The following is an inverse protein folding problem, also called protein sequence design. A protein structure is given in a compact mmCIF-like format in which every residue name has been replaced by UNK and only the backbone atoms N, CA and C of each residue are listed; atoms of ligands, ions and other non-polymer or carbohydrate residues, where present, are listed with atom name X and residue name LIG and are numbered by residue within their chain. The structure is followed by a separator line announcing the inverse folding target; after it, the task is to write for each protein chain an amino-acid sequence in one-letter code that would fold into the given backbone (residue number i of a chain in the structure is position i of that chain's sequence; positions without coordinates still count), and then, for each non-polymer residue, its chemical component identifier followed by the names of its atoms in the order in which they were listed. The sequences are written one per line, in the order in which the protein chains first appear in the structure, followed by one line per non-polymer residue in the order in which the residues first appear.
data_IF_440335813729
#
_entry.id   IF_440335813729
#
_cell.length_a   1.000
_cell.length_b   1.000
_cell.length_c   1.000
_cell.angle_alpha   90.00
_cell.angle_beta   90.00
_cell.angle_gamma   90.00
#
_symmetry.space_group_name_H-M   'P 1'
#
loop_
_entity.id
_entity.type
_entity.pdbx_description
1 polymer ?
#
# COMPACT_ATOMS: atom_id res chain seq x y z
N UNK A 1 -16.64 28.62 -28.66
CA UNK A 1 -15.90 27.12 -28.02
C UNK A 1 -15.83 27.18 -26.64
N UNK A 2 -16.80 26.86 -25.81
CA UNK A 2 -16.50 26.41 -24.39
C UNK A 2 -15.84 25.12 -24.48
N UNK A 3 -14.59 25.02 -23.92
CA UNK A 3 -13.79 23.60 -24.23
C UNK A 3 -14.47 23.48 -22.02
N UNK A 4 -15.35 22.61 -22.30
CA UNK A 4 -15.99 21.71 -21.13
C UNK A 4 -14.34 21.14 -20.24
N UNK A 5 -14.11 21.66 -19.23
CA UNK A 5 -12.75 21.25 -18.50
C UNK A 5 -13.29 19.83 -17.90
N UNK A 6 -13.49 18.61 -18.57
CA UNK A 6 -13.83 17.49 -18.09
C UNK A 6 -13.01 17.57 -16.17
N UNK A 7 -13.73 17.40 -15.67
CA UNK A 7 -13.25 17.14 -14.28
C UNK A 7 -12.65 15.74 -13.97
N UNK A 8 -11.35 16.21 -13.74
CA UNK A 8 -10.27 14.43 -13.90
C UNK A 8 -11.27 13.77 -12.41
N UNK A 9 -11.51 12.55 -12.75
CA UNK A 9 -12.36 11.97 -11.92
C UNK A 9 -11.07 11.57 -10.65
N UNK A 10 -11.50 11.71 -9.56
CA UNK A 10 -10.56 11.29 -8.46
C UNK A 10 -11.44 10.69 -7.22
N UNK A 11 -10.40 9.78 -6.77
CA UNK A 11 -10.79 8.55 -5.08
C UNK A 11 -10.60 9.32 -3.87
N UNK A 12 -10.38 10.51 -4.03
CA UNK A 12 -9.79 11.57 -2.74
C UNK A 12 -11.30 11.43 -2.08
N UNK A 13 -11.54 11.11 -0.47
CA UNK A 13 -12.55 11.58 0.30
C UNK A 13 -11.38 12.54 1.01
N UNK A 14 -12.07 14.18 1.07
CA UNK A 14 -11.14 15.24 1.08
C UNK A 14 -11.45 15.83 2.96
N UNK A 15 -12.79 15.06 3.27
CA UNK A 15 -13.28 14.81 5.01
C UNK A 15 -11.53 13.76 5.60
N UNK A 16 -11.53 12.93 5.03
CA UNK A 16 -10.51 11.67 5.32
C UNK A 16 -8.91 12.50 5.33
N UNK A 17 -9.04 13.07 4.17
CA UNK A 17 -7.40 13.86 4.12
C UNK A 17 -7.07 14.96 4.86
N UNK A 18 -7.98 15.94 5.14
CA UNK A 18 -7.81 16.90 6.29
C UNK A 18 -8.08 16.24 7.77
N UNK A 19 -8.58 14.93 8.24
CA UNK A 19 -8.03 14.28 9.79
C UNK A 19 -6.79 14.45 9.60
N UNK A 20 -6.35 13.32 8.96
CA UNK A 20 -5.19 12.93 8.85
C UNK A 20 -4.05 14.04 8.68
N UNK A 21 -4.23 14.95 7.96
CA UNK A 21 -3.48 16.81 8.15
C UNK A 21 -3.56 17.07 9.51
N UNK A 22 -4.24 16.88 10.43
CA UNK A 22 -4.48 17.41 11.70
C UNK A 22 -3.80 16.76 12.70
N UNK A 23 -3.16 15.47 12.57
CA UNK A 23 -2.38 14.55 12.84
C UNK A 23 -1.00 14.65 12.50
N UNK A 24 -0.58 15.42 11.32
CA UNK A 24 0.54 15.35 10.97
C UNK A 24 1.79 15.35 12.06
N UNK A 25 1.56 16.79 12.83
CA UNK A 25 2.73 17.02 13.56
C UNK A 25 3.28 15.53 14.45
N UNK A 26 2.14 15.12 14.85
CA UNK A 26 2.82 13.59 16.04
C UNK A 26 3.04 12.69 15.24
N UNK A 27 3.50 12.62 13.52
CA UNK A 27 3.15 11.68 12.72
C UNK A 27 4.56 10.77 13.86
N UNK A 28 5.61 11.63 13.78
CA UNK A 28 6.97 10.45 14.42
C UNK A 28 7.11 10.85 15.33
N UNK A 29 6.28 11.08 16.38
CA UNK A 29 6.32 10.97 17.66
C UNK A 29 5.93 9.07 18.33
N UNK A 30 6.58 8.53 19.03
CA UNK A 30 6.22 6.97 18.95
C UNK A 30 5.80 7.11 20.26
N UNK A 31 5.59 8.27 21.27
CA UNK A 31 5.14 8.55 22.37
C UNK A 31 3.64 8.64 22.05
N UNK A 32 3.11 9.78 21.28
CA UNK A 32 1.80 10.28 20.59
C UNK A 32 0.72 9.29 19.93
N UNK A 33 -0.26 10.40 19.46
CA UNK A 33 -1.40 9.51 19.00
C UNK A 33 -0.97 8.20 17.97
N UNK A 34 0.10 8.37 16.99
CA UNK A 34 0.31 7.04 16.09
C UNK A 34 1.25 6.40 16.83
N UNK A 35 1.49 6.15 18.55
CA UNK A 35 2.18 5.12 18.92
C UNK A 35 2.04 3.64 18.43
N UNK A 36 0.71 3.44 18.34
CA UNK A 36 0.40 1.32 18.11
C UNK A 36 1.07 1.86 16.67
N UNK A 37 0.48 2.41 15.14
CA UNK A 37 1.19 2.36 14.02
C UNK A 37 2.62 2.07 14.01
N UNK A 38 3.13 3.27 14.54
CA UNK A 38 4.97 2.80 15.01
C UNK A 38 4.95 1.39 15.46
N UNK A 39 4.75 0.60 16.71
CA UNK A 39 4.90 -0.48 17.26
C UNK A 39 4.53 -1.39 16.23
N UNK A 40 3.49 -1.23 15.59
CA UNK A 40 2.82 -2.31 14.34
C UNK A 40 4.00 -2.41 13.29
N UNK A 41 4.15 -1.49 12.97
CA UNK A 41 5.20 -1.31 11.32
C UNK A 41 6.55 -2.01 11.14
N UNK A 42 7.07 -2.40 12.54
CA UNK A 42 8.37 -3.39 12.69
C UNK A 42 7.68 -4.56 12.34
N UNK A 43 6.91 -5.29 12.34
CA UNK A 43 5.81 -6.71 11.79
C UNK A 43 6.01 -6.43 10.88
N UNK A 44 5.18 -5.45 10.33
CA UNK A 44 4.38 -5.53 9.15
C UNK A 44 5.99 -5.00 8.09
N UNK A 45 7.23 -4.65 8.43
CA UNK A 45 8.56 -4.58 7.43
C UNK A 45 9.07 -5.85 7.49
N UNK A 46 9.03 -6.25 8.57
CA UNK A 46 9.50 -7.71 8.14
C UNK A 46 8.71 -8.55 7.70
N UNK A 47 7.62 -8.81 7.92
CA UNK A 47 6.87 -9.39 6.50
C UNK A 47 7.26 -9.34 4.99
N UNK A 48 7.42 -7.70 4.90
CA UNK A 48 7.43 -7.10 4.09
C UNK A 48 9.19 -7.48 3.09
N UNK A 49 10.04 -7.54 3.92
CA UNK A 49 10.85 -8.10 3.94
C UNK A 49 11.09 -9.16 3.09
N UNK A 50 10.84 -10.17 4.02
CA UNK A 50 10.98 -11.42 3.86
C UNK A 50 9.87 -11.42 2.56
N UNK A 51 9.07 -11.85 2.07
CA UNK A 51 8.17 -11.92 1.08
C UNK A 51 8.81 -11.41 -0.44
N UNK A 52 9.58 -10.02 0.13
CA UNK A 52 10.39 -9.46 -1.26
C UNK A 52 11.56 -10.14 -1.29
N UNK A 53 12.55 -10.32 -0.27
CA UNK A 53 13.43 -11.12 -0.39
C UNK A 53 13.14 -12.71 -1.18
N UNK A 54 12.19 -13.17 -0.79
CA UNK A 54 11.51 -14.40 -1.58
C UNK A 54 11.52 -14.53 -3.00
N UNK A 55 10.37 -13.40 -3.32
CA UNK A 55 10.06 -13.12 -4.44
C UNK A 55 11.12 -13.04 -5.59
N UNK A 56 12.06 -11.82 -5.33
CA UNK A 56 13.05 -11.46 -5.71
C UNK A 56 14.51 -11.78 -5.95
N UNK A 57 14.32 -13.25 -4.90
CA UNK A 57 15.63 -14.04 -5.21
C UNK A 57 16.93 -13.33 -4.05
N UNK A 58 16.51 -12.25 -2.94
CA UNK A 58 17.51 -10.98 -2.58
C UNK A 58 18.21 -12.20 -1.27
N UNK A 59 19.30 -11.83 -0.68
CA UNK A 59 19.41 -12.45 0.37
C UNK A 59 19.21 -11.28 1.71
N UNK A 60 18.36 -12.19 2.93
CA UNK A 60 17.74 -11.45 3.79
C UNK A 60 19.01 -10.78 4.47
N UNK A 61 20.46 -10.94 4.75
CA UNK A 61 20.84 -10.67 5.65
C UNK A 61 21.87 -9.71 5.18
N UNK A 62 22.08 -9.42 3.73
CA UNK A 62 22.61 -8.84 2.92
C UNK A 62 22.19 -7.20 3.65
N UNK A 63 22.75 -5.96 3.55
CA UNK A 63 22.59 -4.36 4.48
C UNK A 63 21.02 -3.82 3.88
N UNK A 64 21.31 -4.05 2.34
CA UNK A 64 20.49 -3.51 1.11
C UNK A 64 20.13 -4.42 0.22
N UNK A 65 19.20 -5.04 0.93
CA UNK A 65 18.29 -6.19 0.06
C UNK A 65 17.72 -6.03 -0.95
N UNK A 66 17.40 -4.47 -1.43
CA UNK A 66 16.30 -4.10 -1.93
C UNK A 66 16.82 -3.06 -3.11
N UNK A 67 17.98 -3.53 -3.05
CA UNK A 67 18.92 -2.11 -4.13
C UNK A 67 18.36 -2.23 -5.49
N UNK A 68 18.17 -1.61 -6.15
CA UNK A 68 17.40 -1.57 -7.78
C UNK A 68 16.14 -1.81 -7.96
N UNK A 69 15.34 -1.84 -6.52
CA UNK A 69 13.88 -2.25 -6.77
C UNK A 69 13.27 -0.71 -6.69
N UNK A 70 12.04 -0.40 -7.66
CA UNK A 70 10.85 0.30 -7.54
C UNK A 70 9.93 0.51 -6.77
N UNK A 71 9.71 1.25 -5.62
CA UNK A 71 8.74 1.31 -4.67
C UNK A 71 7.74 2.59 -4.50
N UNK A 72 6.23 2.09 -4.92
CA UNK A 72 5.36 2.64 -4.32
C UNK A 72 4.69 2.80 -3.47
N UNK A 73 4.54 3.68 -2.40
CA UNK A 73 3.82 3.88 -0.96
C UNK A 73 2.98 4.92 -1.18
N UNK A 74 1.70 3.92 -1.71
CA UNK A 74 -0.08 4.75 -1.69
C UNK A 74 -0.16 5.43 -0.60
N UNK A 75 -0.46 6.53 -0.14
CA UNK A 75 -1.13 7.09 1.24
C UNK A 75 0.07 6.72 1.86
N UNK A 76 1.44 7.23 1.81
CA UNK A 76 2.65 6.88 2.61
C UNK A 76 2.09 7.67 4.26
N UNK A 77 1.49 8.92 4.17
CA UNK A 77 1.58 9.77 5.25
C UNK A 77 2.92 10.41 5.41
N UNK A 78 3.15 10.81 6.93
CA UNK A 78 4.34 10.63 6.87
C UNK A 78 5.87 10.16 7.38
N UNK A 79 5.26 8.99 5.87
CA UNK A 79 6.41 8.07 5.55
C UNK A 79 7.29 7.49 6.55
N UNK A 80 6.27 6.70 7.21
CA UNK A 80 6.94 5.76 8.37
C UNK A 80 7.09 4.30 7.36
N UNK A 81 6.58 3.95 6.31
CA UNK A 81 6.94 2.45 5.65
C UNK A 81 7.92 3.14 4.98
N UNK A 82 8.25 4.32 4.17
CA UNK A 82 9.28 5.06 3.08
C UNK A 82 10.75 4.47 3.62
N UNK A 83 10.87 5.55 4.63
CA UNK A 83 12.25 5.74 5.38
C UNK A 83 12.72 4.63 5.35
N UNK A 84 12.27 3.28 5.97
CA UNK A 84 13.04 1.94 6.49
C UNK A 84 12.94 1.10 5.13
N UNK A 85 12.13 1.24 4.26
CA UNK A 85 12.44 0.69 3.09
C UNK A 85 13.58 0.85 2.20
N UNK A 86 13.71 2.78 2.00
CA UNK A 86 14.39 3.49 1.68
C UNK A 86 16.38 3.19 2.21
N UNK A 87 16.49 2.73 3.73
CA UNK A 87 17.10 2.12 4.57
C UNK A 87 17.80 0.95 3.87
N UNK A 88 16.73 -0.01 3.45
CA UNK A 88 16.88 -0.89 2.84
C UNK A 88 17.44 -0.68 1.48
N UNK A 89 18.02 -0.16 0.76
CA UNK A 89 18.11 0.26 -0.40
C UNK A 89 17.00 0.64 -1.87
N UNK A 90 15.86 0.78 -1.23
CA UNK A 90 14.96 0.76 -2.47
C UNK A 90 14.85 2.69 -2.90
N UNK A 91 14.70 2.81 -4.24
CA UNK A 91 14.19 3.94 -4.68
C UNK A 91 12.94 3.77 -4.47
N UNK A 92 12.19 5.25 -3.73
CA UNK A 92 10.97 4.58 -2.97
C UNK A 92 10.16 6.25 -3.75
N UNK A 93 9.17 5.90 -4.68
CA UNK A 93 8.02 7.46 -4.42
C UNK A 93 6.91 6.83 -3.68
N UNK A 94 6.86 8.13 -2.67
CA UNK A 94 5.71 8.07 -1.50
C UNK A 94 4.76 9.05 -2.48
N UNK A 95 3.59 8.65 -2.09
CA UNK A 95 2.49 9.59 -2.51
C UNK A 95 1.33 9.49 -1.00
N UNK A 96 0.59 11.11 -1.34
CA UNK A 96 -0.29 11.19 -0.11
C UNK A 96 -1.07 12.69 -1.06
N UNK A 97 -2.13 12.37 -0.34
CA UNK A 97 -2.96 13.31 -0.82
C UNK A 97 -3.13 14.98 -0.03
N UNK A 98 -2.76 14.80 1.23
CA UNK A 98 -2.43 15.61 2.31
C UNK A 98 -1.04 16.73 1.85
N UNK A 99 -1.17 17.72 1.78
CA UNK A 99 0.40 18.60 1.55
C UNK A 99 1.34 18.49 2.88
N UNK A 100 -0.08 18.97 4.02
CA UNK A 100 0.30 18.72 5.38
C UNK A 100 1.77 16.91 5.33
N UNK A 101 0.89 15.94 5.58
CA UNK A 101 1.67 14.75 5.95
C UNK A 101 2.81 14.82 4.47
N UNK A 102 2.99 14.81 3.54
CA UNK A 102 4.15 15.10 2.73
C UNK A 102 5.37 15.81 3.24
N UNK A 103 4.66 16.85 3.51
CA UNK A 103 5.85 18.09 3.96
C UNK A 103 6.51 17.65 5.42
N UNK A 104 5.38 17.17 6.26
CA UNK A 104 6.46 16.52 7.38
C UNK A 104 7.36 15.09 6.95
N UNK A 105 7.16 14.20 6.21
CA UNK A 105 7.91 13.02 5.21
C UNK A 105 9.01 13.84 4.99
N UNK A 106 8.68 14.46 4.08
CA UNK A 106 9.96 15.45 3.43
C UNK A 106 11.21 15.70 4.34
N UNK A 107 10.53 16.73 5.13
CA UNK A 107 11.49 17.01 6.58
C UNK A 107 11.97 16.53 7.20
N UNK A 108 11.01 15.26 8.32
CA UNK A 108 11.89 14.23 8.38
C UNK A 108 12.62 13.16 8.09
N UNK A 109 12.82 13.30 6.46
CA UNK A 109 13.49 11.93 5.59
C UNK A 109 14.98 12.66 5.62
N UNK A 110 15.04 14.09 5.27
CA UNK A 110 16.06 15.26 5.11
C UNK A 110 16.78 15.33 6.61
N UNK A 111 16.12 15.54 7.51
CA UNK A 111 16.72 15.29 9.03
C UNK A 111 17.54 13.52 9.02
N UNK A 112 17.14 12.75 8.24
CA UNK A 112 17.85 11.75 8.58
C UNK A 112 18.75 11.14 6.84
N UNK A 113 18.77 12.35 6.68
CA UNK A 113 19.66 12.17 5.02
C UNK A 113 18.95 10.49 4.45
N UNK A 114 17.80 10.85 4.15
CA UNK A 114 17.19 10.02 2.90
C UNK A 114 16.70 10.22 1.67
N UNK A 115 16.78 9.76 0.68
CA UNK A 115 16.84 10.22 -0.57
C UNK A 115 15.56 9.63 -0.85
N UNK A 116 14.19 9.93 -0.90
CA UNK A 116 12.58 9.74 -1.44
C UNK A 116 12.01 10.76 -2.02
N UNK A 117 11.60 10.40 -2.80
CA UNK A 117 10.68 10.98 -3.48
C UNK A 117 9.12 11.65 -3.47
N UNK A 118 8.60 12.30 -2.08
CA UNK A 118 7.61 12.70 -2.14
C UNK A 118 6.79 13.70 -2.58
N UNK A 119 5.43 13.22 -3.16
CA UNK A 119 4.62 14.12 -4.14
C UNK A 119 3.16 14.09 -3.30
N UNK A 120 3.10 15.06 -3.03
CA UNK A 120 1.34 15.39 -2.99
C UNK A 120 0.62 15.12 -4.42
N UNK A 121 -0.26 13.67 -4.24
CA UNK A 121 -0.24 13.44 -5.43
C UNK A 121 -1.69 12.05 -5.51
N UNK A 122 -2.28 12.00 -6.18
CA UNK A 122 -2.86 10.33 -6.25
C UNK A 122 -2.34 9.10 -7.11
N UNK A 123 -3.10 7.95 -6.63
CA UNK A 123 -2.67 7.28 -7.59
C UNK A 123 -3.21 7.30 -9.03
N UNK A 124 -4.38 7.68 -9.18
CA UNK A 124 -4.79 8.25 -10.25
C UNK A 124 -4.04 9.34 -11.23
N UNK A 125 -3.54 10.00 -10.78
CA UNK A 125 -2.13 11.08 -11.32
C UNK A 125 -0.91 10.51 -11.78
N UNK A 126 -0.80 9.22 -10.66
CA UNK A 126 0.93 8.77 -11.12
C UNK A 126 0.14 7.99 -12.09
N UNK A 127 -0.42 7.21 -12.18
CA UNK A 127 -1.17 6.21 -13.05
C UNK A 127 -1.16 6.66 -14.74
N UNK A 128 -1.90 8.18 -14.45
CA UNK A 128 -2.18 8.74 -16.22
C UNK A 128 -0.85 9.02 -16.63
N UNK A 129 0.31 8.96 -15.66
CA UNK A 129 1.97 9.45 -16.37
C UNK A 129 2.27 8.09 -17.38
N UNK A 130 2.36 8.33 -18.44
CA UNK A 130 2.78 6.86 -19.20
C UNK A 130 3.83 6.42 -18.92
N UNK A 131 4.68 6.70 -18.44
CA UNK A 131 6.12 6.23 -17.98
C UNK A 131 6.00 5.47 -16.25
N UNK A 132 4.72 5.75 -16.02
CA UNK A 132 4.64 4.88 -14.85
C UNK A 132 3.78 3.52 -15.06
N UNK A 133 3.37 3.73 -16.30
CA UNK A 133 2.62 1.89 -16.32
C UNK A 133 4.01 1.11 -16.36
N UNK A 134 3.52 -0.05 -15.50
CA UNK A 134 4.70 -1.18 -15.31
C UNK A 134 5.82 -0.72 -14.49
N UNK A 135 6.16 0.47 -13.72
CA UNK A 135 7.02 0.69 -13.23
C UNK A 135 7.89 0.15 -11.99
N UNK A 136 6.74 -0.38 -11.21
CA UNK A 136 6.96 -0.40 -9.68
C UNK A 136 7.06 -1.83 -9.69
N UNK A 137 8.27 -2.50 -8.94
CA UNK A 137 8.13 -3.82 -8.28
C UNK A 137 7.53 -4.04 -7.02
N UNK A 138 7.38 -3.26 -6.77
CA UNK A 138 6.75 -3.18 -5.15
C UNK A 138 5.38 -2.06 -5.59
N UNK A 139 4.42 -2.25 -5.06
CA UNK A 139 3.45 -1.76 -4.59
C UNK A 139 2.69 -1.44 -3.14
N UNK A 140 3.24 -0.18 -2.27
CA UNK A 140 2.02 -0.68 -0.80
C UNK A 140 1.01 0.02 -0.26
N UNK A 141 -0.39 -0.72 -0.22
CA UNK A 141 -1.44 0.37 -0.15
C UNK A 141 -1.74 -0.74 1.04
N UNK A 142 -1.26 0.54 2.60
CA UNK A 142 -1.45 0.40 3.81
C UNK A 142 -2.43 1.03 4.73
N UNK A 143 -3.51 0.83 4.82
CA UNK A 143 -4.92 1.60 5.26
C UNK A 143 -5.09 2.83 4.33
N UNK A 144 -5.49 2.38 3.32
CA UNK A 144 -5.96 3.52 2.77
C UNK A 144 -7.25 2.60 1.43
N UNK A 145 -7.16 1.62 1.15
CA UNK A 145 -8.75 1.68 0.20
C UNK A 145 -9.81 1.63 0.85
N UNK A 146 -9.82 1.77 2.36
CA UNK A 146 -11.06 1.97 3.12
C UNK A 146 -11.57 3.55 2.96
N UNK A 147 -10.61 4.56 2.93
CA UNK A 147 -10.64 5.91 3.06
C UNK A 147 -11.04 6.89 1.88
N UNK A 148 -10.63 5.86 0.77
CA UNK A 148 -11.16 6.23 -1.48
C UNK A 148 -12.53 6.00 -1.39
N UNK A 149 -13.06 7.13 -2.31
CA UNK A 149 -14.24 7.45 -2.18
C UNK A 149 -14.77 5.98 -3.41
N UNK A 150 -13.97 5.53 -4.46
CA UNK A 150 -14.10 4.54 -5.51
C UNK A 150 -13.13 3.61 -5.58
N UNK A 151 -13.43 2.31 -4.77
CA UNK A 151 -12.04 1.53 -4.34
C UNK A 151 -11.47 1.01 -5.70
N UNK A 152 -13.14 1.01 -6.82
CA UNK A 152 -12.58 -0.13 -8.21
C UNK A 152 -11.80 1.16 -8.80
N UNK A 153 -12.05 2.19 -8.93
CA UNK A 153 -10.95 2.91 -9.98
C UNK A 153 -9.35 3.22 -9.19
N UNK A 154 -9.61 3.34 -8.05
CA UNK A 154 -8.50 3.39 -7.47
C UNK A 154 -7.60 2.23 -7.59
N UNK A 155 -8.03 0.84 -7.14
CA UNK A 155 -7.82 -0.48 -7.62
C UNK A 155 -6.91 -0.59 -9.06
N UNK A 156 -7.91 -0.16 -9.87
CA UNK A 156 -7.46 -0.12 -11.08
C UNK A 156 -6.16 0.23 -11.52
N UNK A 157 -6.18 1.83 -11.03
CA UNK A 157 -4.83 2.92 -11.10
C UNK A 157 -3.93 2.56 -10.50
N UNK A 158 -3.82 1.66 -9.49
CA UNK A 158 -2.51 0.56 -8.96
C UNK A 158 -2.17 -0.51 -9.70
N UNK A 159 -3.14 -1.12 -10.31
CA UNK A 159 -2.63 -2.07 -10.65
C UNK A 159 -2.06 -2.00 -12.08
N UNK A 160 -2.21 -0.83 -13.03
CA UNK A 160 -1.46 -0.74 -13.70
C UNK A 160 -0.21 -0.41 -13.89
N UNK A 161 0.40 0.30 -12.79
CA UNK A 161 1.57 0.77 -12.85
C UNK A 161 2.43 -0.27 -12.06
N UNK A 162 2.17 -1.32 -11.65
CA UNK A 162 3.33 -2.38 -11.11
C UNK A 162 3.57 -3.29 -11.87
N UNK A 163 4.56 -3.47 -12.35
CA UNK A 163 5.04 -4.20 -13.06
C UNK A 163 4.81 -5.81 -13.58
N UNK A 164 4.84 -6.25 -14.64
CA UNK A 164 5.22 -8.37 -14.48
C UNK A 164 5.88 -8.37 -13.24
N UNK A 165 5.31 -10.00 -12.76
CA UNK A 165 5.83 -10.37 -11.07
C UNK A 165 6.51 -9.79 -10.12
N UNK A 166 5.57 -8.03 -10.59
CA UNK A 166 5.55 -7.32 -9.56
C UNK A 166 4.60 -7.38 -8.02
N UNK A 167 5.08 -7.12 -7.12
CA UNK A 167 4.14 -7.68 -5.71
C UNK A 167 3.73 -6.38 -5.18
N UNK A 168 2.05 -6.34 -4.81
CA UNK A 168 0.98 -5.38 -4.26
C UNK A 168 1.02 -6.06 -2.67
N UNK A 169 1.35 -5.37 -1.76
CA UNK A 169 0.68 -5.82 -0.47
C UNK A 169 -0.73 -4.59 -0.16
N UNK A 170 -1.58 -5.00 0.29
CA UNK A 170 -2.59 -3.83 0.22
C UNK A 170 -2.74 -4.71 2.00
N UNK A 171 -3.23 -3.87 2.76
CA UNK A 171 -3.54 -3.92 4.48
C UNK A 171 -4.98 -3.00 4.51
N UNK A 172 -5.70 -3.93 5.46
CA UNK A 172 -6.91 -3.14 5.39
C UNK A 172 -7.47 -3.47 7.13
N UNK A 173 -8.63 -3.04 7.66
CA UNK A 173 -9.26 -3.77 8.91
C UNK A 173 -10.17 -4.57 8.12
N UNK A 174 -10.18 -5.57 8.89
CA UNK A 174 -11.33 -6.79 7.78
C UNK A 174 -12.71 -6.13 8.40
N UNK A 175 -13.54 -6.61 7.89
CA UNK A 175 -15.70 -6.54 8.02
C UNK A 175 -15.53 -7.23 8.62
N UNK A 176 -15.55 -7.04 10.38
CA UNK A 176 -16.08 -8.41 11.43
C UNK A 176 -16.70 -7.51 12.69
N UNK A 177 -17.49 -8.45 13.05
CA UNK A 177 -18.10 -7.46 14.05
C UNK A 177 -16.56 -7.02 15.41
N UNK A 178 -15.63 -8.43 15.76
CA UNK A 178 -14.87 -7.53 16.19
C UNK A 178 -13.48 -6.74 15.79
N UNK A 179 -13.36 -6.30 14.86
CA UNK A 179 -12.65 -5.35 14.23
C UNK A 179 -13.54 -3.74 14.34
N UNK A 180 -15.03 -3.98 14.39
CA UNK A 180 -15.37 -3.07 15.03
C UNK A 180 -15.73 -2.82 16.22
N UNK A 181 -15.88 -3.63 17.17
CA UNK A 181 -15.22 -3.51 18.62
C UNK A 181 -13.87 -3.08 19.19
N UNK A 182 -13.27 -3.42 18.60
CA UNK A 182 -11.55 -3.03 18.83
C UNK A 182 -11.20 -1.39 17.85
N UNK A 183 -12.02 -1.06 16.67
CA UNK A 183 -12.35 -0.02 16.38
C UNK A 183 -13.00 1.13 17.33
N UNK A 184 -14.10 0.53 17.76
CA UNK A 184 -14.68 1.66 18.42
C UNK A 184 -13.76 1.81 20.29
N UNK A 185 -13.58 0.33 20.87
CA UNK A 185 -12.74 0.56 22.05
C UNK A 185 -11.17 1.40 21.57
N UNK A 186 -10.46 1.44 20.37
CA UNK A 186 -9.63 2.24 20.36
C UNK A 186 -9.73 3.83 20.13
N UNK A 187 -10.68 3.87 19.58
CA UNK A 187 -11.37 5.37 19.02
C UNK A 187 -12.07 5.98 20.84
N UNK A 188 -13.04 5.14 21.37
CA UNK A 188 -13.86 5.55 22.59
C UNK A 188 -13.13 5.49 23.83
N UNK A 189 -11.93 4.26 23.72
CA UNK A 189 -11.72 4.22 25.26
C UNK A 189 -10.28 4.85 25.59
N UNK A 190 -9.69 5.00 24.60
CA UNK A 190 -8.08 5.11 24.63
C UNK A 190 -7.90 6.90 24.24
N UNK A 191 -8.51 7.44 23.76
CA UNK A 191 -7.79 8.42 22.95
C UNK A 191 -9.08 10.07 22.65
N UNK A 192 -10.33 9.80 22.86
CA UNK A 192 -11.21 10.74 22.79
C UNK A 192 -10.79 12.02 21.76
N UNK A 193 -10.22 11.10 20.04
CA UNK A 193 -9.92 11.67 19.69
C UNK A 193 -10.66 12.08 18.32
N UNK A 194 -11.47 11.51 18.13
CA UNK A 194 -12.13 11.08 16.84
C UNK A 194 -13.81 11.31 16.88
N UNK A 195 -14.52 12.49 16.32
CA UNK A 195 -16.06 12.46 16.00
C UNK A 195 -16.72 10.73 15.93
N UNK A 196 -17.86 10.77 16.82
CA UNK A 196 -18.71 9.64 16.62
C UNK A 196 -19.16 9.59 14.97
N UNK A 197 -19.03 8.00 14.31
CA UNK A 197 -19.54 7.90 13.17
C UNK A 197 -18.07 7.69 12.03
N UNK A 198 -17.05 8.11 12.69
CA UNK A 198 -16.18 7.72 11.65
C UNK A 198 -15.75 6.65 10.74
N UNK A 199 -15.98 5.45 11.91
CA UNK A 199 -15.69 4.05 11.13
C UNK A 199 -17.11 3.86 10.64
N UNK A 200 -18.04 4.16 9.10
CA UNK A 200 -18.61 3.20 8.20
C UNK A 200 -17.98 1.68 8.07
N UNK A 201 -19.00 0.75 9.35
CA UNK A 201 -18.68 -0.72 9.00
C UNK A 201 -18.62 -1.24 7.46
N UNK A 202 -19.17 -0.50 6.54
CA UNK A 202 -19.67 -0.91 5.12
C UNK A 202 -17.97 -0.28 4.72
N UNK A 203 -17.38 0.49 4.90
CA UNK A 203 -15.87 0.68 4.27
C UNK A 203 -15.14 -0.24 4.42
N UNK A 204 -14.83 -1.59 5.58
CA UNK A 204 -14.36 -2.29 5.73
C UNK A 204 -14.53 -3.29 4.58
N UNK A 205 -13.62 -3.77 3.88
CA UNK A 205 -13.42 -4.84 2.83
C UNK A 205 -13.00 -6.30 3.60
N UNK A 206 -13.95 -7.36 3.48
CA UNK A 206 -13.76 -8.60 4.09
C UNK A 206 -12.32 -9.21 2.85
N UNK A 207 -10.94 -10.48 3.48
CA UNK A 207 -10.43 -10.91 2.50
C UNK A 207 -10.99 -11.53 1.41
N UNK A 208 -11.92 -11.84 1.29
CA UNK A 208 -12.77 -12.86 0.66
C UNK A 208 -13.32 -11.47 -1.02
N UNK A 209 -13.36 -10.47 -0.40
CA UNK A 209 -13.69 -9.28 -1.21
C UNK A 209 -13.26 -8.52 -2.01
N UNK A 210 -11.94 -8.18 -1.31
CA UNK A 210 -10.46 -7.99 -1.79
C UNK A 210 -9.84 -9.04 -2.86
N UNK A 211 -10.21 -10.29 -2.64
CA UNK A 211 -9.40 -10.99 -3.13
C UNK A 211 -10.24 -11.01 -4.14
N UNK A 212 -11.76 -11.03 -4.26
CA UNK A 212 -12.06 -11.18 -5.70
C UNK A 212 -11.79 -9.64 -6.64
N UNK A 213 -11.88 -8.75 -6.31
CA UNK A 213 -11.29 -7.11 -6.86
C UNK A 213 -9.79 -7.36 -7.03
N UNK A 214 -8.87 -8.14 -6.63
CA UNK A 214 -7.50 -8.24 -7.37
C UNK A 214 -7.49 -9.43 -8.42
N UNK A 215 -8.22 -10.44 -8.34
CA UNK A 215 -8.36 -11.72 -9.37
C UNK A 215 -8.93 -10.76 -10.72
N UNK A 216 -9.85 -9.62 -10.28
CA UNK A 216 -10.70 -9.54 -11.53
C UNK A 216 -9.24 -8.37 -12.55
N UNK A 217 -8.22 -7.76 -11.58
CA UNK A 217 -6.93 -7.02 -12.36
C UNK A 217 -6.31 -7.68 -12.55
N UNK A 218 -6.66 -9.07 -12.40
CA UNK A 218 -4.83 -10.70 -13.30
C UNK A 218 -4.18 -10.13 -11.96
N UNK A 219 -4.34 -10.00 -10.85
CA UNK A 219 -3.52 -10.21 -9.93
C UNK A 219 -3.74 -11.40 -8.88
N UNK A 220 -2.69 -12.31 -9.05
CA UNK A 220 -2.59 -13.42 -8.01
C UNK A 220 -2.54 -13.18 -6.39
N UNK A 221 -3.49 -13.38 -5.75
CA UNK A 221 -2.97 -13.66 -4.42
C UNK A 221 -2.43 -14.93 -4.00
N UNK A 222 -0.89 -14.11 -3.55
CA UNK A 222 -0.05 -15.10 -3.44
C UNK A 222 0.04 -15.59 -1.37
N UNK A 223 -0.59 -14.65 -0.34
CA UNK A 223 -0.33 -15.05 0.60
C UNK A 223 -1.18 -14.21 1.49
N UNK A 224 -1.54 -13.81 2.51
CA UNK A 224 -2.17 -13.55 3.82
C UNK A 224 -1.66 -13.79 5.24
N UNK A 225 -1.87 -12.71 5.59
CA UNK A 225 -1.76 -12.56 7.32
C UNK A 225 -2.33 -11.25 7.98
N UNK A 226 -2.28 -12.03 9.81
CA UNK A 226 -3.31 -10.87 10.05
C UNK A 226 -2.11 -10.30 10.88
N UNK A 227 -2.19 -9.48 11.80
CA UNK A 227 -1.43 -8.64 12.63
C UNK A 227 -1.91 -8.78 13.74
N UNK A 228 -1.76 -9.56 14.95
CA UNK A 228 -2.08 -9.16 16.34
C UNK A 228 -1.36 -8.91 17.56
N UNK A 229 -1.77 -8.13 18.23
CA UNK A 229 -1.29 -7.25 19.90
C UNK A 229 -1.21 -8.36 20.75
N UNK A 230 -0.07 -8.78 21.07
CA UNK A 230 0.13 -9.61 22.40
C UNK A 230 0.12 -9.20 23.80
N UNK A 231 -0.77 -8.70 24.48
CA UNK A 231 -0.80 -7.45 26.05
C UNK A 231 0.44 -8.20 26.98
N UNK A 232 0.94 -9.29 27.02
CA UNK A 232 2.00 -10.03 27.63
C UNK A 232 2.93 -9.27 27.48
N UNK A 233 3.54 -9.80 26.30
CA UNK A 233 4.72 -9.20 25.76
C UNK A 233 4.74 -7.67 25.12
N UNK A 234 4.08 -7.27 25.18
CA UNK A 234 3.39 -5.72 24.62
C UNK A 234 4.23 -5.87 23.27
N UNK A 235 4.29 -6.69 22.51
CA UNK A 235 4.48 -7.16 20.71
C UNK A 235 3.39 -6.87 19.77
N UNK A 236 3.61 -6.87 18.69
CA UNK A 236 3.19 -7.30 17.65
C UNK A 236 3.24 -8.38 17.00
N UNK A 237 2.88 -9.50 16.68
CA UNK A 237 3.17 -10.45 15.76
C UNK A 237 2.35 -10.97 14.57
N UNK A 238 2.89 -11.82 13.78
CA UNK A 238 2.16 -12.13 12.54
C UNK A 238 1.25 -13.01 13.01
N UNK A 239 -0.04 -13.50 12.40
CA UNK A 239 -0.73 -13.96 13.05
C UNK A 239 -1.61 -15.07 11.46
N UNK A 240 -2.22 -16.41 11.67
CA UNK A 240 -3.14 -16.45 10.64
C UNK A 240 -4.68 -16.12 11.42
N UNK A 241 -4.40 -15.29 12.29
CA UNK A 241 -6.27 -14.71 12.67
C UNK A 241 -6.04 -13.21 12.00
N UNK A 242 -6.78 -13.32 10.49
CA UNK A 242 -7.81 -12.60 9.97
C UNK A 242 -8.41 -11.25 10.30
N UNK A 243 -9.20 -11.94 12.14
CA UNK A 243 -10.13 -11.62 12.36
C UNK A 243 -10.31 -10.12 12.34
N UNK A 244 -9.35 -9.09 12.72
CA UNK A 244 -9.49 -7.77 12.77
C UNK A 244 -8.81 -6.85 11.89
N UNK A 245 -7.55 -7.30 11.77
CA UNK A 245 -7.24 -6.43 10.46
C UNK A 245 -5.98 -8.01 9.48
N UNK A 246 -5.87 -7.47 8.41
CA UNK A 246 -5.22 -8.18 7.58
C UNK A 246 -3.70 -7.86 6.61
N UNK A 247 -3.27 -8.63 5.86
CA UNK A 247 -2.53 -7.85 4.48
C UNK A 247 -2.76 -8.99 3.79
N UNK A 248 -3.30 -8.75 2.65
CA UNK A 248 -2.97 -9.78 1.34
C UNK A 248 -1.88 -9.36 0.53
N UNK A 249 -1.07 -10.39 0.31
CA UNK A 249 -0.15 -10.56 -0.73
C UNK A 249 -0.52 -10.34 -1.84
N UNK A 250 -0.38 -9.93 -3.10
CA UNK A 250 -0.59 -10.35 -4.35
C UNK A 250 0.16 -9.37 -5.58
N UNK A 251 0.49 -11.06 -6.65
CA UNK A 251 1.38 -10.74 -7.52
C UNK A 251 0.82 -10.42 -8.88
N UNK A 252 1.37 -9.68 -9.78
CA UNK A 252 1.42 -9.77 -10.95
C UNK A 252 1.59 -10.74 -11.70
N UNK A 253 0.67 -11.15 -13.05
CA UNK A 253 1.35 -12.59 -13.83
C UNK A 253 1.94 -12.20 -14.40
N UNK A 254 3.42 -12.79 -14.76
CA UNK A 254 4.08 -12.87 -15.83
C UNK A 254 3.70 -12.39 -17.23
N UNK A 255 3.97 -11.47 -17.82
CA UNK A 255 3.41 -11.56 -19.43
C UNK A 255 4.21 -12.78 -20.18
N UNK A 256 3.15 -13.69 -20.59
CA UNK A 256 3.97 -14.65 -21.62
C UNK A 256 3.99 -13.63 -22.84
N UNK A 257 5.30 -13.54 -23.02
CA UNK A 257 5.85 -13.42 -24.45
C UNK A 257 5.43 -14.85 -25.13
N UNK A 258 3.97 -13.92 -26.06
CA UNK A 258 3.89 -14.72 -27.35
C UNK A 258 5.44 -14.88 -28.28
N UNK A 259 5.53 -16.18 -27.87
CA UNK A 259 6.12 -16.99 -28.93
C UNK A 259 5.41 -17.07 -30.22
N UNK A 260 6.17 -16.09 -31.23
CA UNK A 260 5.55 -15.93 -32.75
C UNK A 260 5.26 -17.64 -32.78
N UNK A 261 4.34 -18.11 -33.07
CA UNK A 261 3.93 -19.19 -34.13
C UNK A 261 3.83 -18.95 -35.78
N UNK A 262 5.61 -18.45 -36.09
CA UNK A 262 5.76 -18.33 -37.79
C UNK A 262 6.94 -19.20 -37.71
N UNK A 263 6.56 -20.51 -37.56
CA UNK A 263 7.66 -21.16 -39.32
C UNK A 263 7.31 -22.63 -38.69
N UNK A 264 6.05 -22.82 -39.55
CA UNK A 264 5.57 -24.27 -39.68
C UNK A 264 4.98 -24.57 -41.01
N UNK A 265 4.05 -23.46 -41.84
CA UNK A 265 4.06 -23.37 -42.95
C UNK A 265 4.68 -23.40 -44.19
N UNK A 266 6.08 -22.40 -44.06
CA UNK A 266 6.62 -22.40 -44.97
C UNK A 266 7.75 -23.78 -45.84
N UNK A 267 7.19 -24.73 -44.93
CA UNK A 267 8.47 -26.14 -45.54
C UNK A 267 8.00 -26.90 -46.29
N UNK A 268 6.55 -26.95 -46.49
CA UNK A 268 5.61 -27.81 -47.24
C UNK A 268 5.41 -27.34 -48.75
N UNK A 269 5.99 -26.75 -49.28
CA UNK A 269 6.39 -26.12 -50.67
C UNK A 269 7.38 -26.11 -51.48
N UNK A 270 7.90 -27.64 -51.63
CA UNK A 270 9.46 -27.74 -52.47
C UNK A 270 9.58 -28.87 -52.15
N UNK A 271 8.91 -29.64 -52.41
CA UNK A 271 9.06 -31.22 -52.83
C UNK A 271 8.23 -31.88 -53.92
#
# INVERSE_FOLDING_TARGET
MKRSMEKKKTSIDTSEVEHFSRLANEWWNPHGRLRMLHRLNPTRLTYIKDKVCETFKRDHLAHQPFIGLQVLDIGCGGGLLCEPLARLGANILGADASFTNIEIAKLHAAENNLQIDYQRTTAENIAAKPENQNKFDIILNMEVIEHVSDPQFFMNSVASMLKPNGLMFIATLNRTWKSWILAIIAAEYFLGWIPKGTHQYKKFLSPKELTRKLVSLRLRVIDHVGMTYNPLTKQWNQSSDMSVNYILLAQAHKLQTQQSSTSILDKKIIR
#
